data_IF_971952666347
#
_entry.id   IF_971952666347
#
_cell.length_a   1.000
_cell.length_b   1.000
_cell.length_c   1.000
_cell.angle_alpha   90.00
_cell.angle_beta   90.00
_cell.angle_gamma   90.00
#
_symmetry.space_group_name_H-M   'P 1'
#
loop_
_entity.id
_entity.type
_entity.pdbx_description
1 polymer ?
#
# COMPACT_ATOMS: atom_id res chain seq x y z
N UNK A 1 0.96 -19.32 36.16
CA UNK A 1 1.54 -18.83 34.69
C UNK A 1 0.81 -19.12 33.40
N UNK A 2 -0.54 -19.79 33.06
CA UNK A 2 -1.25 -19.33 31.98
C UNK A 2 -2.37 -18.57 32.47
N UNK A 3 -2.28 -18.38 33.92
CA UNK A 3 -3.15 -17.56 34.71
C UNK A 3 -3.07 -15.70 34.24
N UNK A 4 -1.78 -15.29 34.24
CA UNK A 4 -1.42 -13.91 33.31
C UNK A 4 -2.21 -14.01 32.17
N UNK A 5 -1.92 -14.52 31.03
CA UNK A 5 -2.53 -14.77 29.66
C UNK A 5 -4.11 -14.39 29.93
N UNK A 6 -4.63 -15.47 30.45
CA UNK A 6 -5.94 -15.79 31.09
C UNK A 6 -6.82 -14.11 31.04
N UNK A 7 -6.23 -13.50 32.36
CA UNK A 7 -6.46 -12.75 33.14
C UNK A 7 -6.04 -11.14 32.04
N UNK A 8 -4.86 -11.10 31.51
CA UNK A 8 -5.13 -10.60 30.62
C UNK A 8 -6.02 -10.29 29.08
N UNK A 9 -6.37 -11.46 28.62
CA UNK A 9 -7.28 -11.83 27.58
C UNK A 9 -8.95 -11.71 28.54
N UNK A 10 -9.41 -12.01 29.17
CA UNK A 10 -10.04 -11.60 30.36
C UNK A 10 -10.57 -10.32 30.27
N UNK A 11 -9.51 -9.60 30.41
CA UNK A 11 -9.49 -7.98 30.66
C UNK A 11 -9.47 -7.06 29.28
N UNK A 12 -9.39 -7.75 28.02
CA UNK A 12 -9.44 -7.61 26.74
C UNK A 12 -8.10 -6.39 25.94
N UNK A 13 -6.92 -6.57 27.12
CA UNK A 13 -5.60 -6.69 27.20
C UNK A 13 -4.25 -7.77 26.32
N UNK A 14 -4.24 -7.25 25.84
CA UNK A 14 -2.57 -7.65 24.75
C UNK A 14 -2.22 -8.24 26.22
N UNK A 15 -1.58 -9.53 25.74
CA UNK A 15 -0.62 -10.34 26.65
C UNK A 15 1.03 -9.58 26.60
N UNK A 16 1.42 -10.06 27.70
CA UNK A 16 2.61 -9.46 27.75
C UNK A 16 3.58 -10.63 26.98
N UNK A 17 4.55 -9.98 25.96
CA UNK A 17 5.64 -10.67 25.15
C UNK A 17 6.24 -12.02 25.28
N UNK A 18 6.81 -12.44 26.68
CA UNK A 18 6.92 -13.84 27.48
C UNK A 18 5.42 -14.34 27.50
N UNK A 19 4.68 -14.22 27.86
CA UNK A 19 3.52 -15.01 27.81
C UNK A 19 2.49 -15.51 26.62
N UNK A 20 2.73 -14.16 25.24
CA UNK A 20 2.40 -14.30 24.13
C UNK A 20 3.40 -15.49 23.66
N UNK A 21 4.80 -15.43 23.90
CA UNK A 21 5.51 -16.21 23.24
C UNK A 21 5.44 -17.74 23.68
N UNK A 22 5.02 -17.91 24.92
CA UNK A 22 4.49 -19.33 25.46
C UNK A 22 3.20 -19.54 24.61
N UNK A 23 2.28 -18.96 24.81
CA UNK A 23 0.97 -19.08 24.10
C UNK A 23 0.88 -19.87 22.72
N UNK A 24 2.33 -19.04 22.02
CA UNK A 24 2.45 -19.09 20.69
C UNK A 24 3.34 -20.35 20.76
N UNK A 25 4.05 -21.24 21.22
CA UNK A 25 4.48 -22.77 21.32
C UNK A 25 3.71 -23.18 21.96
N UNK A 26 2.80 -22.95 22.51
CA UNK A 26 1.61 -24.08 22.66
C UNK A 26 0.72 -24.49 21.41
N UNK A 27 -0.08 -23.46 20.72
CA UNK A 27 -0.45 -23.60 19.76
C UNK A 27 0.47 -24.45 18.61
N UNK A 28 1.56 -23.97 18.37
CA UNK A 28 2.61 -24.61 17.53
C UNK A 28 2.52 -26.35 17.77
N UNK A 29 2.86 -26.66 19.06
CA UNK A 29 2.79 -27.76 19.51
C UNK A 29 1.63 -28.30 19.37
N UNK A 30 0.15 -27.94 19.38
CA UNK A 30 -0.68 -28.62 19.03
C UNK A 30 -0.96 -28.44 17.70
N UNK A 31 -0.72 -27.51 16.58
CA UNK A 31 -0.86 -27.69 14.92
C UNK A 31 -0.15 -29.07 14.69
N UNK A 32 1.73 -29.08 15.17
CA UNK A 32 2.69 -29.71 14.97
C UNK A 32 1.97 -31.37 15.12
N UNK A 33 1.02 -31.96 16.04
CA UNK A 33 0.15 -32.88 16.27
C UNK A 33 -0.57 -33.72 15.03
N UNK A 34 -1.17 -32.45 14.19
CA UNK A 34 -1.57 -33.25 13.16
C UNK A 34 -0.72 -32.74 11.91
N UNK A 35 -0.21 -31.71 11.79
CA UNK A 35 0.80 -31.64 10.34
C UNK A 35 2.56 -31.34 10.79
N UNK A 36 3.08 -32.29 10.97
CA UNK A 36 4.79 -31.58 11.37
C UNK A 36 5.13 -30.54 10.65
N UNK A 37 4.87 -30.05 9.61
CA UNK A 37 5.45 -28.86 8.84
C UNK A 37 3.91 -27.91 8.42
N UNK A 38 3.42 -27.65 8.85
CA UNK A 38 2.25 -26.69 8.73
C UNK A 38 2.31 -25.57 7.57
N UNK A 39 1.69 -25.40 6.05
CA UNK A 39 1.89 -24.28 5.47
C UNK A 39 1.56 -22.60 6.33
N UNK A 40 1.85 -21.80 5.56
CA UNK A 40 1.24 -21.04 5.70
C UNK A 40 0.02 -20.59 5.58
N UNK A 41 -1.14 -21.08 5.28
CA UNK A 41 -2.18 -21.53 4.81
C UNK A 41 -2.74 -21.63 6.29
N UNK A 42 -2.77 -22.72 6.85
CA UNK A 42 -2.85 -23.31 8.04
C UNK A 42 -2.61 -23.06 9.52
N UNK A 43 -1.62 -21.89 9.53
CA UNK A 43 -1.62 -21.14 10.14
C UNK A 43 -2.26 -20.05 10.27
N UNK A 44 -2.25 -19.41 9.34
CA UNK A 44 -3.15 -18.58 8.59
C UNK A 44 -4.52 -18.71 9.63
N UNK A 45 -5.30 -20.05 8.99
CA UNK A 45 -6.84 -19.96 9.83
C UNK A 45 -6.42 -20.09 11.26
N UNK A 46 -5.60 -20.55 11.44
CA UNK A 46 -5.51 -20.38 13.41
C UNK A 46 -5.56 -19.26 13.93
N UNK A 47 -4.41 -18.21 13.15
CA UNK A 47 -4.35 -16.65 13.64
C UNK A 47 -5.62 -16.16 13.48
N UNK A 48 -6.47 -16.17 12.52
CA UNK A 48 -7.68 -15.73 12.05
C UNK A 48 -8.85 -16.03 12.94
N UNK A 49 -8.81 -17.45 13.41
CA UNK A 49 -9.76 -18.29 14.69
C UNK A 49 -10.03 -17.15 16.35
N UNK A 50 -8.45 -17.26 15.97
CA UNK A 50 -8.10 -16.55 17.14
C UNK A 50 -8.39 -15.06 17.68
N UNK A 51 -7.91 -13.95 16.82
CA UNK A 51 -8.30 -12.92 16.43
C UNK A 51 -9.74 -12.67 16.78
N UNK A 52 -10.42 -13.79 15.54
CA UNK A 52 -11.95 -13.58 15.70
C UNK A 52 -12.64 -13.63 17.10
N UNK A 53 -12.17 -14.21 17.87
CA UNK A 53 -12.50 -14.96 19.26
C UNK A 53 -11.91 -13.72 20.29
N UNK A 54 -10.67 -13.20 20.34
CA UNK A 54 -10.27 -12.01 21.24
C UNK A 54 -9.58 -11.09 20.67
N UNK A 55 -10.50 -10.55 19.66
CA UNK A 55 -10.38 -9.03 18.74
C UNK A 55 -9.50 -8.04 20.12
N UNK A 56 -9.53 -7.30 20.62
CA UNK A 56 -9.28 -6.79 21.76
C UNK A 56 -7.54 -7.02 21.90
N UNK A 57 -7.49 -7.88 21.87
CA UNK A 57 -6.15 -9.08 22.69
C UNK A 57 -5.53 -9.52 22.23
N UNK A 58 -5.53 -9.40 20.76
CA UNK A 58 -4.53 -10.22 19.74
C UNK A 58 -4.40 -9.93 17.93
N UNK A 59 -5.62 -8.67 18.24
CA UNK A 59 -5.95 -7.63 16.82
C UNK A 59 -4.72 -7.00 16.74
N UNK A 60 -4.09 -6.32 15.20
CA UNK A 60 -3.15 -5.39 14.92
C UNK A 60 -4.00 -4.28 15.06
N UNK A 61 -5.10 -4.07 14.78
CA UNK A 61 -6.04 -2.74 14.67
C UNK A 61 -6.50 -2.38 15.75
N UNK A 62 -6.79 -1.30 16.58
CA UNK A 62 -7.87 -1.26 17.76
C UNK A 62 -9.11 -1.35 17.28
N UNK A 63 -10.17 -0.86 18.58
CA UNK A 63 -11.66 -1.49 18.36
C UNK A 63 -12.50 0.29 17.57
N UNK A 64 -11.96 0.60 16.65
CA UNK A 64 -12.27 2.03 16.01
C UNK A 64 -12.17 1.55 14.82
N UNK A 65 -11.94 0.69 13.91
CA UNK A 65 -12.32 0.46 12.58
C UNK A 65 -13.00 -0.35 12.39
N UNK A 66 -14.10 0.23 11.82
CA UNK A 66 -15.64 -0.91 11.24
C UNK A 66 -15.10 -1.86 10.40
N UNK A 67 -15.17 -3.18 10.78
CA UNK A 67 -15.57 -4.28 11.03
C UNK A 67 -14.69 -5.33 9.46
N UNK A 68 -14.35 -5.04 8.56
CA UNK A 68 -14.11 -5.34 7.11
C UNK A 68 -12.22 -5.87 7.67
N UNK A 69 -11.65 -5.17 8.30
CA UNK A 69 -9.71 -5.59 8.51
C UNK A 69 -9.44 -6.65 9.61
N UNK A 70 -9.21 -7.94 9.45
CA UNK A 70 -8.86 -8.70 10.58
C UNK A 70 -6.94 -8.23 10.78
N UNK A 71 -7.34 -7.76 11.86
CA UNK A 71 -5.95 -7.29 12.74
C UNK A 71 -5.12 -8.76 12.52
N UNK A 72 -4.42 -9.79 11.81
CA UNK A 72 -3.63 -11.39 12.34
C UNK A 72 -2.32 -11.22 11.66
N UNK A 73 -1.79 -10.54 11.31
CA UNK A 73 -0.53 -10.61 10.89
C UNK A 73 0.78 -10.88 11.92
N UNK A 74 1.04 -9.94 13.40
CA UNK A 74 1.96 -10.03 14.00
C UNK A 74 1.50 -11.57 14.22
N UNK A 75 0.53 -12.11 14.90
CA UNK A 75 -0.36 -13.46 15.55
C UNK A 75 0.64 -14.40 14.06
N UNK A 76 0.22 -14.35 13.11
CA UNK A 76 0.63 -15.35 11.92
C UNK A 76 1.91 -15.07 11.97
N UNK A 77 2.79 -14.12 12.16
CA UNK A 77 4.51 -14.37 11.88
C UNK A 77 5.16 -14.71 12.85
N UNK A 78 4.63 -14.44 14.42
CA UNK A 78 5.01 -15.06 15.47
C UNK A 78 4.68 -16.87 15.34
N UNK A 79 3.53 -17.40 14.94
CA UNK A 79 3.09 -18.97 14.36
C UNK A 79 3.54 -19.30 13.55
N UNK A 80 4.31 -18.58 12.58
CA UNK A 80 5.22 -19.25 11.46
C UNK A 80 6.53 -19.26 11.51
N UNK A 81 6.92 -18.36 12.33
CA UNK A 81 7.95 -18.16 13.26
C UNK A 81 8.84 -18.95 14.08
N UNK A 82 7.77 -19.46 14.96
CA UNK A 82 8.05 -20.31 16.04
C UNK A 82 8.01 -22.15 15.15
N UNK A 83 7.13 -22.30 14.33
CA UNK A 83 7.07 -23.20 13.08
C UNK A 83 8.91 -23.22 12.43
N UNK A 84 9.14 -22.44 11.79
CA UNK A 84 10.34 -22.41 11.56
C UNK A 84 11.48 -23.01 12.14
N UNK A 85 11.62 -22.35 13.64
CA UNK A 85 12.37 -22.41 14.58
C UNK A 85 12.27 -24.18 14.98
N UNK A 86 11.10 -24.49 15.44
CA UNK A 86 10.43 -26.18 15.81
C UNK A 86 11.31 -26.39 14.62
N UNK A 87 11.10 -26.54 13.58
CA UNK A 87 11.42 -27.55 12.72
C UNK A 87 13.26 -26.97 12.20
N UNK A 88 14.00 -26.28 12.40
CA UNK A 88 15.28 -26.27 12.15
C UNK A 88 15.94 -27.10 12.01
N UNK A 89 16.17 -28.39 12.71
CA UNK A 89 16.85 -29.56 12.72
C UNK A 89 16.20 -30.79 11.73
N UNK A 90 15.40 -30.08 11.39
CA UNK A 90 14.11 -31.45 10.46
C UNK A 90 14.54 -31.15 9.28
N UNK A 91 15.60 -31.70 8.34
CA UNK A 91 15.68 -32.33 7.13
C UNK A 91 14.70 -32.40 6.26
N UNK A 92 14.14 -33.39 6.68
CA UNK A 92 13.04 -34.42 5.70
C UNK A 92 12.05 -33.38 5.82
N UNK A 93 11.18 -32.32 6.52
CA UNK A 93 10.22 -32.12 6.27
C UNK A 93 10.48 -30.24 5.50
N UNK A 94 11.21 -29.92 5.02
CA UNK A 94 11.58 -28.92 4.30
C UNK A 94 10.30 -29.35 2.87
N UNK A 95 9.23 -29.08 2.69
CA UNK A 95 8.57 -29.34 1.43
C UNK A 95 9.97 -28.52 0.41
N UNK A 96 10.96 -29.18 0.18
CA UNK A 96 11.37 -28.92 -1.34
C UNK A 96 10.11 -28.68 -2.15
N UNK A 97 9.64 -27.83 -2.79
CA UNK A 97 8.81 -27.94 -4.47
C UNK A 97 10.05 -28.93 -5.15
N UNK A 98 9.67 -30.05 -5.38
CA UNK A 98 10.49 -30.63 -6.74
C UNK A 98 9.52 -29.96 -7.83
N UNK A 99 10.12 -28.82 -8.54
CA UNK A 99 9.99 -28.37 -9.74
C UNK A 99 9.74 -29.68 -11.08
N UNK A 100 8.67 -30.52 -10.60
CA UNK A 100 8.61 -30.93 -11.56
C UNK A 100 8.55 -30.69 -13.08
N UNK A 101 9.33 -31.42 -14.17
CA UNK A 101 9.66 -30.64 -15.29
C UNK A 101 8.33 -31.28 -16.15
N UNK A 102 7.35 -30.60 -16.62
CA UNK A 102 6.70 -30.83 -17.67
C UNK A 102 6.80 -29.88 -18.85
N UNK A 103 7.62 -30.49 -19.48
CA UNK A 103 7.16 -29.42 -21.11
C UNK A 103 6.02 -28.91 -21.36
N UNK A 104 5.78 -28.23 -21.11
CA UNK A 104 4.43 -27.15 -22.09
C UNK A 104 5.22 -25.84 -22.54
N UNK A 105 5.32 -25.54 -23.82
CA UNK A 105 5.80 -24.32 -24.46
C UNK A 105 4.83 -23.04 -23.96
N UNK A 106 5.63 -22.08 -23.80
CA UNK A 106 5.68 -20.60 -23.68
C UNK A 106 3.94 -20.57 -23.46
N UNK A 107 3.82 -20.38 -21.83
CA UNK A 107 2.75 -19.11 -20.74
C UNK A 107 3.46 -18.33 -21.26
N UNK A 108 3.52 -17.07 -22.02
CA UNK A 108 3.57 -15.62 -22.13
C UNK A 108 3.64 -15.26 -20.17
N UNK A 109 4.71 -14.27 -19.59
CA UNK A 109 4.46 -13.84 -18.58
C UNK A 109 3.72 -12.65 -18.27
N UNK A 110 2.25 -13.28 -17.41
CA UNK A 110 1.28 -12.24 -16.58
C UNK A 110 2.08 -11.03 -15.61
N UNK A 111 1.65 -10.16 -16.06
CA UNK A 111 2.11 -8.92 -14.76
C UNK A 111 1.02 -8.43 -13.71
N UNK A 112 0.50 -10.28 -13.70
CA UNK A 112 -0.66 -10.52 -12.73
C UNK A 112 -0.90 -10.36 -10.96
N UNK A 113 0.17 -10.74 -10.37
CA UNK A 113 0.04 -10.59 -8.69
C UNK A 113 0.36 -9.57 -7.85
N UNK A 114 0.70 -8.46 -8.61
CA UNK A 114 0.57 -7.13 -7.87
C UNK A 114 -0.43 -6.08 -8.40
N UNK A 115 -0.47 -6.05 -9.69
CA UNK A 115 -1.65 -5.06 -10.47
C UNK A 115 -2.74 -5.09 -9.35
N UNK A 116 -3.61 -6.17 -8.82
CA UNK A 116 -5.36 -6.68 -8.83
C UNK A 116 -5.12 -6.57 -7.54
N UNK A 117 -3.79 -5.93 -6.31
CA UNK A 117 -3.87 -6.04 -5.09
C UNK A 117 -4.69 -5.19 -4.84
N UNK A 118 -5.62 -5.50 -3.25
CA UNK A 118 -6.54 -4.59 -2.98
C UNK A 118 -7.81 -4.26 -3.45
N UNK A 119 -7.63 -4.73 -4.79
CA UNK A 119 -8.92 -4.03 -6.00
C UNK A 119 -10.01 -5.25 -6.04
N UNK A 120 -10.80 -4.46 -5.63
CA UNK A 120 -12.75 -5.48 -5.66
C UNK A 120 -13.08 -5.25 -7.03
N UNK A 121 -12.88 -4.32 -7.61
CA UNK A 121 -13.09 -3.83 -9.05
C UNK A 121 -12.38 -4.31 -9.58
N UNK A 122 -11.58 -4.52 -10.16
CA UNK A 122 -9.98 -4.42 -10.89
C UNK A 122 -10.43 -4.91 -12.22
N UNK A 123 -11.25 -5.93 -12.60
CA UNK A 123 -11.63 -5.95 -14.09
C UNK A 123 -13.31 -6.25 -14.34
N UNK A 124 -14.18 -4.77 -14.41
CA UNK A 124 -15.65 -5.20 -14.10
C UNK A 124 -15.61 -6.00 -15.26
N UNK A 125 -17.10 -6.38 -14.61
CA UNK A 125 -18.41 -6.76 -16.70
C UNK A 125 -18.80 -5.97 -17.42
N UNK A 126 -18.73 -5.74 -18.54
CA UNK A 126 -19.64 -5.39 -19.07
C UNK A 126 -21.15 -5.12 -19.10
N UNK A 127 -21.52 -4.11 -18.51
CA UNK A 127 -22.84 -3.61 -18.35
C UNK A 127 -23.82 -4.16 -19.11
N UNK A 128 -23.71 -4.00 -20.69
CA UNK A 128 -24.13 -5.10 -21.69
C UNK A 128 -23.59 -5.81 -22.31
N UNK A 129 -23.55 -6.89 -23.52
CA UNK A 129 -23.10 -7.41 -23.89
C UNK A 129 -23.09 -6.49 -25.47
N UNK A 130 -22.07 -6.30 -25.93
CA UNK A 130 -21.44 -4.88 -26.91
C UNK A 130 -21.91 -3.81 -26.99
N UNK A 131 -22.07 -3.15 -25.78
CA UNK A 131 -22.03 -2.30 -25.06
C UNK A 131 -20.80 -1.27 -25.81
N UNK A 132 -19.83 -1.89 -26.20
CA UNK A 132 -18.12 -0.95 -26.28
C UNK A 132 -18.60 0.45 -26.95
N UNK A 133 -19.72 0.45 -28.18
CA UNK A 133 -19.39 1.46 -29.35
C UNK A 133 -20.18 2.72 -28.34
N UNK A 134 -21.27 2.23 -27.34
CA UNK A 134 -22.11 3.43 -27.01
C UNK A 134 -21.61 3.95 -25.41
N UNK A 135 -19.99 3.17 -25.34
CA UNK A 135 -18.86 3.48 -24.19
C UNK A 135 -18.09 4.85 -24.35
N UNK A 136 -17.76 4.42 -26.05
CA UNK A 136 -16.92 5.08 -26.91
C UNK A 136 -17.05 6.42 -27.11
N UNK A 137 -18.82 6.56 -27.92
CA UNK A 137 -19.25 8.03 -27.54
C UNK A 137 -19.67 8.69 -26.62
N UNK A 138 -19.95 7.96 -25.22
CA UNK A 138 -19.55 8.45 -23.67
C UNK A 138 -18.55 9.14 -23.73
N UNK A 139 -17.64 8.11 -23.68
CA UNK A 139 -16.07 8.84 -23.80
C UNK A 139 -15.29 10.05 -24.75
N UNK A 140 -16.50 10.05 -26.30
CA UNK A 140 -15.93 10.62 -26.53
C UNK A 140 -16.94 12.92 -25.86
N UNK A 141 -17.85 12.15 -25.73
CA UNK A 141 -18.52 13.26 -24.97
C UNK A 141 -17.64 13.70 -23.44
N UNK A 142 -17.10 12.86 -23.18
CA UNK A 142 -15.70 13.34 -21.85
C UNK A 142 -14.91 14.22 -22.34
N UNK A 143 -14.53 13.84 -23.71
CA UNK A 143 -13.04 14.57 -23.97
C UNK A 143 -13.71 16.19 -24.72
N UNK A 144 -14.92 16.13 -25.07
CA UNK A 144 -15.31 16.95 -26.04
C UNK A 144 -15.87 18.49 -24.61
N UNK A 145 -16.34 17.76 -23.23
CA UNK A 145 -16.48 18.42 -21.93
C UNK A 145 -15.20 19.04 -21.37
N UNK A 146 -14.22 17.86 -21.95
CA UNK A 146 -13.04 18.75 -21.41
C UNK A 146 -12.67 19.85 -21.81
N UNK A 147 -12.34 19.83 -23.14
CA UNK A 147 -12.08 20.72 -24.52
C UNK A 147 -12.96 21.95 -24.07
N UNK A 148 -13.73 22.29 -23.71
CA UNK A 148 -14.63 23.05 -23.88
C UNK A 148 -14.81 24.18 -22.35
N UNK A 149 -14.09 22.86 -20.80
CA UNK A 149 -14.37 23.29 -20.05
C UNK A 149 -13.37 22.91 -18.90
N UNK A 150 -12.60 22.35 -19.31
CA UNK A 150 -11.18 22.28 -19.05
C UNK A 150 -11.54 21.13 -17.42
N UNK A 151 -10.64 21.34 -16.81
CA UNK A 151 -10.70 21.00 -15.39
C UNK A 151 -11.75 21.50 -14.31
N UNK A 152 -12.33 22.61 -14.48
CA UNK A 152 -13.26 23.09 -13.77
C UNK A 152 -14.37 22.30 -14.61
N UNK A 153 -14.72 21.53 -14.85
CA UNK A 153 -15.74 20.78 -15.80
C UNK A 153 -15.94 19.54 -14.73
N UNK A 154 -14.86 18.87 -14.01
CA UNK A 154 -14.89 17.86 -13.08
C UNK A 154 -15.85 17.83 -12.07
N UNK A 155 -17.02 19.21 -11.71
CA UNK A 155 -17.34 18.68 -10.57
C UNK A 155 -18.83 19.12 -11.51
N UNK A 156 -19.27 19.33 -13.14
CA UNK A 156 -20.46 19.08 -13.18
C UNK A 156 -20.80 17.44 -13.37
N UNK A 157 -22.54 17.21 -12.76
CA UNK A 157 -23.39 16.26 -12.77
C UNK A 157 -23.46 15.21 -14.04
N UNK A 158 -23.32 16.16 -15.31
CA UNK A 158 -23.01 14.91 -16.55
C UNK A 158 -21.88 14.46 -16.47
N UNK A 159 -20.68 14.82 -15.95
CA UNK A 159 -19.32 14.39 -16.11
C UNK A 159 -19.17 13.39 -15.24
N UNK A 160 -20.20 13.96 -13.89
CA UNK A 160 -19.88 12.65 -13.18
C UNK A 160 -20.31 11.48 -13.22
N UNK A 161 -21.58 11.38 -14.10
CA UNK A 161 -22.11 10.24 -14.20
C UNK A 161 -21.95 9.24 -15.39
N UNK A 162 -21.10 10.45 -16.57
CA UNK A 162 -20.26 9.90 -17.53
C UNK A 162 -19.36 8.86 -17.04
N UNK A 163 -18.48 9.54 -16.52
CA UNK A 163 -17.28 8.84 -15.45
C UNK A 163 -17.08 8.04 -14.89
N UNK A 164 -18.84 7.80 -14.07
CA UNK A 164 -19.18 6.49 -13.60
C UNK A 164 -19.59 4.82 -14.42
N UNK A 165 -20.41 5.65 -15.65
CA UNK A 165 -20.84 4.62 -16.71
C UNK A 165 -19.85 4.27 -17.77
N UNK A 166 -18.38 4.88 -17.75
CA UNK A 166 -17.49 4.27 -18.46
C UNK A 166 -16.35 3.84 -17.68
N UNK A 167 -16.80 3.40 -16.38
CA UNK A 167 -15.42 2.80 -15.68
C UNK A 167 -15.14 1.40 -15.66
N UNK A 168 -16.32 0.62 -16.40
CA UNK A 168 -16.08 -0.35 -17.14
C UNK A 168 -14.65 0.08 -18.60
N UNK A 169 -15.25 1.03 -19.43
CA UNK A 169 -14.19 1.37 -20.58
C UNK A 169 -12.32 1.67 -19.97
N UNK A 170 -12.63 2.56 -19.11
CA UNK A 170 -11.89 3.48 -18.22
C UNK A 170 -10.47 2.22 -18.14
N UNK A 171 -11.20 1.06 -16.55
CA UNK A 171 -10.53 -0.27 -16.42
C UNK A 171 -9.79 -0.99 -17.75
N UNK A 172 -10.66 -1.19 -18.42
CA UNK A 172 -10.21 -1.79 -20.13
C UNK A 172 -9.37 -1.52 -20.90
N UNK A 173 -9.28 -0.05 -20.87
CA UNK A 173 -7.62 0.95 -21.00
C UNK A 173 -6.38 0.36 -20.25
N UNK A 174 -7.01 1.05 -19.28
CA UNK A 174 -5.78 0.69 -18.45
C UNK A 174 -5.45 -0.92 -18.35
N UNK A 175 -5.83 -1.65 -18.64
CA UNK A 175 -5.63 -3.22 -18.06
C UNK A 175 -5.12 -3.51 -19.24
N UNK A 176 -5.66 -2.75 -20.02
CA UNK A 176 -5.19 -3.42 -21.31
C UNK A 176 -2.96 -3.62 -21.46
N UNK A 177 -2.96 -4.52 -22.45
CA UNK A 177 -1.16 -5.30 -22.19
C UNK A 177 -0.68 -4.60 -23.14
N UNK A 178 -1.16 -3.49 -24.16
CA UNK A 178 -0.64 -2.72 -24.99
C UNK A 178 -0.15 -1.86 -23.77
N UNK A 179 1.30 -1.36 -23.48
CA UNK A 179 1.71 0.08 -22.43
C UNK A 179 1.41 1.24 -23.24
N UNK A 180 0.07 1.66 -22.58
CA UNK A 180 -0.08 3.25 -23.47
C UNK A 180 1.01 4.08 -21.94
N UNK A 181 0.82 4.81 -23.26
CA UNK A 181 2.04 6.20 -22.25
C UNK A 181 1.12 6.70 -21.48
N UNK A 182 1.48 7.20 -20.16
CA UNK A 182 0.30 7.93 -19.19
C UNK A 182 -0.32 8.96 -20.12
N UNK A 183 0.50 9.72 -20.96
CA UNK A 183 0.09 10.97 -21.64
C UNK A 183 -0.63 10.83 -22.84
N UNK A 184 -1.06 9.25 -23.68
CA UNK A 184 -1.95 9.06 -24.27
C UNK A 184 -3.14 8.68 -23.78
N UNK A 185 -3.33 8.20 -22.28
CA UNK A 185 -4.32 7.32 -21.60
C UNK A 185 -4.83 9.03 -20.72
N UNK A 186 -3.72 9.63 -20.66
CA UNK A 186 -4.43 11.14 -20.49
C UNK A 186 -5.11 11.90 -21.72
N UNK A 187 -4.99 11.90 -22.93
CA UNK A 187 -5.39 12.39 -23.60
C UNK A 187 -6.76 11.80 -24.25
N UNK A 188 -7.22 10.47 -23.79
CA UNK A 188 -7.83 9.95 -23.78
C UNK A 188 -9.44 9.94 -22.66
N UNK A 189 -8.99 9.86 -21.53
CA UNK A 189 -9.54 10.32 -20.16
C UNK A 189 -8.63 11.07 -19.00
N UNK A 190 -8.53 12.90 -19.54
CA UNK A 190 -8.27 13.56 -19.22
C UNK A 190 -9.01 13.86 -17.45
N UNK A 191 -10.35 13.50 -17.66
CA UNK A 191 -10.93 13.81 -16.14
C UNK A 191 -10.35 12.36 -15.19
N UNK A 192 -10.06 11.80 -15.89
CA UNK A 192 -9.30 10.35 -14.71
C UNK A 192 -8.18 11.15 -14.07
N UNK A 193 -7.55 12.26 -14.68
CA UNK A 193 -6.28 12.74 -14.06
C UNK A 193 -6.46 14.18 -13.33
N UNK A 194 -8.09 14.08 -13.37
CA UNK A 194 -8.32 15.37 -12.21
C UNK A 194 -8.16 14.82 -10.58
N UNK A 195 -8.53 15.30 -9.97
CA UNK A 195 -8.55 15.09 -8.38
C UNK A 195 -9.25 14.38 -7.90
N UNK A 196 -11.02 14.91 -7.54
CA UNK A 196 -11.73 14.50 -7.40
C UNK A 196 -11.93 13.06 -8.35
N UNK A 197 -11.78 12.98 -9.24
CA UNK A 197 -12.33 11.67 -10.16
C UNK A 197 -11.18 10.44 -9.90
N UNK A 198 -9.65 11.17 -9.77
CA UNK A 198 -8.97 10.05 -9.02
C UNK A 198 -9.05 9.34 -7.60
N UNK A 199 -9.49 10.37 -6.54
CA UNK A 199 -10.31 9.65 -5.34
C UNK A 199 -11.72 8.64 -5.83
N UNK A 200 -12.15 9.38 -7.21
CA UNK A 200 -13.85 8.33 -6.79
C UNK A 200 -13.27 7.24 -7.44
N UNK A 201 -12.37 6.96 -8.72
CA UNK A 201 -12.17 6.08 -9.44
C UNK A 201 -11.11 4.87 -8.48
N UNK A 202 -10.48 5.72 -7.50
CA UNK A 202 -9.92 4.43 -6.51
C UNK A 202 -10.67 4.17 -5.43
N UNK A 203 -11.90 5.05 -4.60
CA UNK A 203 -12.72 4.57 -4.15
C UNK A 203 -13.77 3.23 -4.88
N UNK A 204 -14.05 3.50 -6.27
CA UNK A 204 -14.73 2.24 -6.54
C UNK A 204 -13.82 0.93 -6.58
N UNK A 205 -12.23 1.26 -7.37
CA UNK A 205 -11.30 -0.11 -7.24
C UNK A 205 -11.22 -0.67 -6.02
N UNK A 206 -11.22 -0.23 -5.04
CA UNK A 206 -10.72 -0.73 -3.60
C UNK A 206 -11.68 -0.60 -2.39
N UNK A 207 -13.02 -0.34 -2.97
CA UNK A 207 -13.79 0.52 -1.47
C UNK A 207 -13.52 1.05 -0.30
N UNK A 208 -12.35 2.07 -0.91
CA UNK A 208 -11.70 3.08 0.34
C UNK A 208 -11.87 4.51 -0.22
N UNK A 209 -12.30 5.19 0.59
CA UNK A 209 -11.95 6.73 0.35
C UNK A 209 -10.40 7.26 1.26
N UNK A 210 -9.92 6.97 0.05
CA UNK A 210 -8.38 7.19 0.54
C UNK A 210 -8.26 8.88 1.19
N UNK A 211 -8.75 9.40 0.89
CA UNK A 211 -8.47 10.77 1.32
C UNK A 211 -8.71 10.75 2.47
N UNK A 212 -10.13 10.46 2.76
CA UNK A 212 -10.35 10.98 4.50
C UNK A 212 -9.62 9.37 5.39
N UNK A 213 -9.30 8.20 4.37
CA UNK A 213 -9.24 7.00 5.24
C UNK A 213 -7.35 7.63 5.54
N UNK A 214 -6.54 8.29 4.92
CA UNK A 214 -5.31 8.85 5.32
C UNK A 214 -5.45 9.90 6.55
N UNK A 215 -6.10 10.99 6.25
CA UNK A 215 -6.58 11.73 7.26
C UNK A 215 -7.00 11.38 8.84
N UNK A 216 -7.94 10.35 8.55
CA UNK A 216 -8.16 9.55 9.72
C UNK A 216 -7.23 9.02 10.12
N UNK A 217 -6.07 8.04 9.40
CA UNK A 217 -5.00 7.34 9.85
C UNK A 217 -3.94 7.87 10.42
N UNK A 218 -3.56 9.31 10.05
CA UNK A 218 -2.59 10.04 10.59
C UNK A 218 -3.04 10.86 12.05
N UNK A 219 -4.51 11.55 12.04
CA UNK A 219 -5.09 11.66 13.30
C UNK A 219 -5.06 10.75 14.81
N UNK A 220 -5.34 9.65 14.36
CA UNK A 220 -5.16 8.62 15.28
C UNK A 220 -3.86 7.84 15.65
N UNK A 221 -2.80 7.74 14.20
CA UNK A 221 -1.71 7.28 14.91
C UNK A 221 -0.46 7.93 14.14
N UNK A 222 -0.60 9.39 13.77
CA UNK A 222 0.26 9.87 13.56
C UNK A 222 1.24 10.35 14.94
N UNK A 223 0.27 10.85 16.38
CA UNK A 223 1.18 11.05 17.41
C UNK A 223 1.55 10.23 18.18
N UNK A 224 1.27 8.64 17.84
CA UNK A 224 1.49 7.45 18.38
C UNK A 224 3.00 7.45 17.53
N UNK A 225 3.25 7.56 16.54
CA UNK A 225 4.34 7.53 15.30
C UNK A 225 5.38 8.50 15.90
N UNK A 226 4.87 9.95 16.15
CA UNK A 226 5.76 10.68 16.68
C UNK A 226 6.63 10.52 17.83
N UNK A 227 5.32 9.86 18.88
CA UNK A 227 6.00 9.58 20.18
C UNK A 227 7.35 8.66 20.24
N UNK A 228 6.66 7.55 19.15
CA UNK A 228 7.50 6.67 19.31
C UNK A 228 8.72 6.81 18.73
N UNK A 229 9.09 7.10 17.94
CA UNK A 229 10.82 7.49 16.79
C UNK A 229 11.21 8.98 18.47
N UNK A 230 10.70 9.89 18.99
CA UNK A 230 10.97 10.95 20.31
C UNK A 230 11.64 9.46 21.12
N UNK A 231 10.75 8.34 22.09
CA UNK A 231 11.52 7.73 22.61
C UNK A 231 12.60 6.74 22.34
N UNK A 232 12.77 6.75 20.55
CA UNK A 232 13.47 5.64 20.40
C UNK A 232 14.03 5.90 19.01
N UNK A 233 14.75 6.93 18.98
CA UNK A 233 15.18 7.49 17.74
C UNK A 233 16.27 6.42 16.80
N UNK A 234 15.85 6.41 15.79
CA UNK A 234 16.46 5.05 14.97
C UNK A 234 17.48 5.51 14.03
N UNK A 235 18.20 6.94 14.34
CA UNK A 235 19.05 7.30 13.57
C UNK A 235 19.62 8.55 13.47
N UNK A 236 20.21 9.37 12.93
CA UNK A 236 20.79 10.53 13.53
C UNK A 236 19.80 11.84 12.26
N UNK A 237 19.48 11.35 11.48
CA UNK A 237 18.17 11.87 10.17
C UNK A 237 17.02 11.99 11.28
N UNK A 238 16.42 10.98 11.47
CA UNK A 238 15.42 11.04 13.06
C UNK A 238 15.53 12.16 13.31
N UNK A 239 16.60 11.94 14.37
CA UNK A 239 16.98 13.18 15.51
C UNK A 239 16.51 15.02 15.22
N UNK A 240 17.12 14.88 13.70
CA UNK A 240 16.74 16.20 13.19
C UNK A 240 15.94 16.47 13.18
N UNK A 241 14.80 15.63 12.14
CA UNK A 241 13.81 15.63 11.78
C UNK A 241 12.97 16.24 13.02
N UNK A 242 12.98 15.46 13.94
CA UNK A 242 12.26 15.39 15.32
C UNK A 242 12.63 17.24 16.53
N UNK A 243 13.31 17.48 16.00
CA UNK A 243 13.84 18.86 16.23
C UNK A 243 13.02 20.19 15.38
N UNK A 244 12.82 19.52 14.18
CA UNK A 244 11.58 20.62 13.19
C UNK A 244 10.51 20.36 13.90
N UNK A 245 9.56 21.46 13.55
CA UNK A 245 8.64 22.38 14.06
C UNK A 245 7.89 22.14 12.43
N UNK A 246 6.79 21.53 12.57
CA UNK A 246 6.01 20.90 11.54
C UNK A 246 4.41 20.41 11.68
N UNK A 247 3.47 20.46 10.68
CA UNK A 247 2.53 19.72 10.71
C UNK A 247 2.76 18.42 11.14
N UNK A 248 1.85 17.06 11.69
CA UNK A 248 1.83 15.82 11.97
C UNK A 248 2.10 15.19 10.46
N UNK A 249 1.23 15.34 9.27
CA UNK A 249 1.22 14.34 8.71
C UNK A 249 2.61 14.67 7.89
N UNK A 250 3.23 15.85 7.28
CA UNK A 250 4.98 15.56 6.83
C UNK A 250 5.61 15.35 7.89
N UNK A 251 5.83 15.79 9.12
CA UNK A 251 6.60 15.05 10.17
C UNK A 251 6.41 13.45 9.99
N UNK A 252 5.15 13.22 9.99
CA UNK A 252 5.21 11.47 10.06
C UNK A 252 5.38 10.72 8.95
N UNK A 253 5.54 11.68 7.71
CA UNK A 253 6.05 10.86 6.33
C UNK A 253 7.50 10.40 5.87
N UNK A 254 8.42 12.28 6.72
CA UNK A 254 9.91 12.01 6.69
C UNK A 254 10.15 11.05 7.70
N UNK A 255 9.68 11.16 8.65
CA UNK A 255 10.25 10.01 10.07
C UNK A 255 10.27 8.84 9.47
N UNK A 256 9.53 8.17 8.89
CA UNK A 256 8.71 6.81 7.94
C UNK A 256 10.46 6.72 6.77
N UNK A 257 10.28 7.71 6.10
CA UNK A 257 11.37 7.75 4.92
C UNK A 257 12.70 7.61 5.93
N UNK A 258 13.18 8.61 6.62
CA UNK A 258 14.21 8.33 7.41
C UNK A 258 14.52 7.08 7.97
N UNK A 259 13.55 6.65 8.47
CA UNK A 259 13.86 5.24 9.43
C UNK A 259 14.12 4.23 8.60
N UNK A 260 13.29 4.18 6.83
CA UNK A 260 13.69 3.26 6.31
C UNK A 260 14.93 3.45 5.57
N UNK A 261 15.98 4.37 6.01
CA UNK A 261 16.90 5.43 4.87
C UNK A 261 16.31 5.43 3.52
N UNK A 262 15.14 6.02 3.18
CA UNK A 262 14.73 6.55 1.84
C UNK A 262 14.54 7.74 1.73
N UNK A 263 15.27 8.53 0.58
CA UNK A 263 15.32 9.73 0.37
C UNK A 263 14.24 10.87 0.58
N UNK A 264 13.82 11.71 0.64
CA UNK A 264 13.15 12.75 0.85
C UNK A 264 12.45 12.49 -1.13
N UNK A 265 13.51 12.79 -1.53
CA UNK A 265 12.78 12.77 -3.29
C UNK A 265 12.61 11.97 -4.10
N UNK A 266 12.76 10.40 -3.23
CA UNK A 266 12.28 9.47 -3.65
C UNK A 266 10.79 9.52 -4.02
N UNK A 267 10.06 10.18 -3.08
CA UNK A 267 8.58 10.53 -2.92
C UNK A 267 8.43 11.44 -3.09
N UNK A 268 9.00 12.77 -3.23
CA UNK A 268 8.52 14.58 -2.58
C UNK A 268 9.58 15.33 -3.35
N UNK A 269 8.87 15.94 -4.06
CA UNK A 269 9.83 17.02 -4.56
C UNK A 269 9.40 18.53 -4.08
N UNK A 270 10.48 19.25 -3.64
CA UNK A 270 10.42 20.76 -3.41
C UNK A 270 10.63 21.62 -4.61
N UNK A 271 9.95 23.17 -5.20
CA UNK A 271 9.75 23.15 -5.99
C UNK A 271 9.05 25.02 -6.02
N UNK A 272 9.72 25.84 -6.62
CA UNK A 272 9.31 27.34 -6.47
C UNK A 272 7.73 27.64 -6.25
N UNK A 273 7.54 28.21 -5.32
CA UNK A 273 5.59 28.11 -4.65
C UNK A 273 5.28 28.60 -6.25
N UNK A 274 5.85 29.11 -7.11
CA UNK A 274 5.10 30.37 -8.84
C UNK A 274 5.51 29.29 -9.81
N UNK A 275 6.20 27.46 -9.64
CA UNK A 275 6.54 26.72 -10.45
C UNK A 275 5.37 26.39 -11.06
N UNK A 276 5.16 26.32 -12.17
CA UNK A 276 4.15 26.16 -13.44
C UNK A 276 3.99 24.98 -13.82
N UNK A 277 3.43 23.79 -14.45
CA UNK A 277 3.89 22.66 -15.00
C UNK A 277 4.93 22.70 -16.08
N UNK A 278 4.95 23.64 -17.20
CA UNK A 278 5.76 23.96 -17.91
C UNK A 278 7.40 24.29 -17.52
N UNK A 279 7.50 25.24 -16.46
CA UNK A 279 8.51 25.66 -15.90
C UNK A 279 9.08 24.14 -15.28
N UNK A 280 8.53 23.24 -14.27
CA UNK A 280 8.71 21.80 -14.18
C UNK A 280 9.29 20.79 -15.25
N UNK A 281 8.55 21.07 -16.68
CA UNK A 281 9.38 20.18 -17.26
C UNK A 281 10.33 20.48 -18.19
N UNK A 282 10.52 22.14 -17.83
CA UNK A 282 11.98 22.57 -18.48
C UNK A 282 12.87 22.35 -18.00
N UNK A 283 12.93 22.47 -16.33
CA UNK A 283 14.05 22.93 -15.39
C UNK A 283 14.38 21.59 -14.28
N UNK A 284 13.63 20.84 -14.20
CA UNK A 284 13.94 19.17 -13.41
C UNK A 284 13.74 17.85 -14.41
N UNK A 285 14.99 17.56 -14.35
CA UNK A 285 14.85 15.68 -14.74
C UNK A 285 13.88 15.22 -13.79
N UNK A 286 12.58 15.03 -13.91
CA UNK A 286 12.00 14.59 -13.60
C UNK A 286 11.65 13.07 -13.52
N UNK A 287 11.52 12.23 -12.33
CA UNK A 287 12.20 10.74 -12.80
C UNK A 287 10.72 10.25 -13.31
N UNK A 288 10.82 8.88 -14.11
CA UNK A 288 9.61 8.47 -15.08
C UNK A 288 8.53 7.62 -13.61
N UNK A 289 9.03 7.45 -12.58
CA UNK A 289 8.26 6.95 -11.32
C UNK A 289 7.67 8.12 -10.47
N UNK A 290 6.14 7.67 -10.26
CA UNK A 290 5.51 9.06 -9.76
C UNK A 290 6.17 9.68 -8.65
N UNK A 291 5.95 10.99 -8.47
CA UNK A 291 6.48 12.03 -7.60
C UNK A 291 5.06 13.07 -7.32
N UNK A 292 5.48 13.40 -5.88
CA UNK A 292 4.72 14.57 -5.52
C UNK A 292 5.57 15.53 -5.70
N UNK A 293 5.16 17.00 -6.12
CA UNK A 293 5.78 17.87 -5.91
C UNK A 293 4.88 19.14 -5.46
N UNK A 294 5.67 19.10 -3.95
CA UNK A 294 4.73 20.49 -3.20
C UNK A 294 5.72 21.90 -3.70
N UNK A 295 4.70 22.32 -4.26
CA UNK A 295 5.23 23.97 -4.29
C UNK A 295 5.65 24.78 -2.82
N UNK A 296 7.25 25.39 -2.90
CA UNK A 296 7.17 25.96 -1.54
C UNK A 296 8.44 25.39 -0.88
N UNK A 297 8.82 25.75 -0.11
CA UNK A 297 10.34 25.42 0.77
C UNK A 297 9.76 24.35 1.68
N UNK A 298 8.64 24.13 2.22
CA UNK A 298 8.03 23.93 2.97
C UNK A 298 7.23 22.65 2.75
N UNK A 299 7.20 21.60 3.15
CA UNK A 299 5.68 20.26 2.98
C UNK A 299 4.59 20.75 3.36
N UNK A 300 4.45 21.81 4.28
CA UNK A 300 3.10 22.44 4.66
C UNK A 300 2.70 23.14 3.93
N UNK A 301 3.39 23.70 2.38
CA UNK A 301 3.42 24.37 1.42
C UNK A 301 1.51 23.95 0.70
N UNK A 302 0.47 24.25 0.47
CA UNK A 302 -0.83 23.51 0.86
C UNK A 302 -1.01 23.38 -1.31
N UNK A 303 -0.33 23.64 -2.06
CA UNK A 303 0.05 23.73 -3.58
C UNK A 303 0.85 22.49 -3.64
N UNK A 304 0.11 21.64 -4.66
CA UNK A 304 0.91 20.08 -4.96
C UNK A 304 0.67 19.81 -6.61
N UNK A 305 1.31 19.29 -7.46
CA UNK A 305 1.98 18.47 -8.76
C UNK A 305 2.28 17.23 -9.06
N UNK A 306 1.05 16.06 -9.00
CA UNK A 306 1.30 14.63 -9.06
C UNK A 306 2.13 15.10 -10.86
N UNK A 307 3.84 14.06 -10.53
CA UNK A 307 4.14 13.55 -11.97
C UNK A 307 3.90 12.21 -12.06
N UNK A 308 4.01 11.82 -13.45
CA UNK A 308 4.53 9.98 -13.31
C UNK A 308 4.72 10.12 -14.84
N UNK A 309 5.67 8.76 -15.40
CA UNK A 309 6.30 9.47 -16.56
C UNK A 309 6.90 10.36 -17.04
N UNK A 310 7.34 11.59 -16.02
CA UNK A 310 8.56 12.42 -16.27
C UNK A 310 7.53 13.93 -16.41
N UNK A 311 5.56 13.92 -16.50
CA UNK A 311 5.12 14.62 -17.27
C UNK A 311 3.96 14.77 -15.79
N UNK A 312 3.34 16.19 -15.71
CA UNK A 312 2.80 16.53 -15.15
C UNK A 312 1.18 15.80 -15.60
N UNK A 313 0.69 15.18 -14.46
CA UNK A 313 -0.73 14.58 -15.11
C UNK A 313 -1.89 15.23 -13.57
N UNK A 314 -1.97 15.57 -12.34
CA UNK A 314 -2.22 16.42 -11.72
C UNK A 314 -2.08 17.17 -10.90
N UNK A 315 -2.97 18.47 -10.84
CA UNK A 315 -2.73 19.38 -9.82
C UNK A 315 -3.63 19.40 -9.18
N UNK A 316 -2.90 19.90 -8.03
CA UNK A 316 -4.26 19.60 -6.50
C UNK A 316 -5.05 20.95 -6.65
N UNK A 317 -6.43 20.57 -6.62
CA UNK A 317 -7.86 22.14 -6.26
C UNK A 317 -7.54 21.84 -5.01
N UNK A 318 -7.54 20.75 -3.71
CA UNK A 318 -7.10 21.22 -2.56
C UNK A 318 -5.86 21.19 -2.03
N UNK A 319 -5.38 22.54 -1.13
CA UNK A 319 -4.03 22.80 -0.96
C UNK A 319 -3.77 22.40 0.37
N UNK A 320 -3.57 20.92 0.30
CA UNK A 320 -3.07 20.24 1.83
C UNK A 320 -2.01 18.69 1.25
N UNK A 321 -1.25 18.63 1.93
CA UNK A 321 -0.11 17.58 1.37
C UNK A 321 -1.02 16.58 1.76
N UNK A 322 -1.79 16.04 2.57
CA UNK A 322 -2.78 14.74 2.68
C UNK A 322 -3.62 14.43 1.69
N UNK A 323 -3.72 15.42 0.70
CA UNK A 323 -4.87 15.40 -0.40
C UNK A 323 -3.44 14.91 -1.52
N UNK A 324 -2.41 16.08 -1.50
CA UNK A 324 -1.54 16.04 -2.44
C UNK A 324 -0.66 14.38 -2.08
N UNK A 325 -0.41 13.64 -0.71
CA UNK A 325 -0.10 12.00 -0.46
C UNK A 325 -1.70 10.95 -0.94
N UNK A 326 -2.60 11.89 -0.91
CA UNK A 326 -4.01 10.73 -1.52
C UNK A 326 -3.57 10.31 -2.56
N UNK A 327 -3.59 11.36 -3.47
CA UNK A 327 -3.59 11.23 -5.23
C UNK A 327 -2.58 10.19 -5.55
N UNK A 328 -1.31 11.12 -4.62
CA UNK A 328 0.09 9.82 -5.34
C UNK A 328 -0.05 8.78 -4.82
N UNK A 329 -0.32 8.83 -4.04
CA UNK A 329 -0.84 6.87 -3.59
C UNK A 329 -2.18 6.24 -4.36
N UNK A 330 -2.87 6.96 -4.70
CA UNK A 330 -4.29 6.70 -4.93
C UNK A 330 -3.62 5.87 -6.74
N UNK A 331 -2.45 6.78 -7.39
CA UNK A 331 -2.28 7.13 -9.12
C UNK A 331 -1.65 5.30 -8.83
N UNK A 332 -0.74 4.74 -7.80
CA UNK A 332 -0.24 3.02 -7.98
C UNK A 332 -1.26 2.34 -7.88
N UNK A 333 -2.43 2.18 -7.59
CA UNK A 333 -3.56 1.80 -7.79
C UNK A 333 -4.68 1.60 -9.26
N UNK A 334 -4.93 2.96 -9.72
CA UNK A 334 -5.44 3.47 -10.79
C UNK A 334 -4.58 3.00 -11.63
N UNK A 335 -3.45 3.46 -11.93
CA UNK A 335 -3.07 3.32 -13.16
C UNK A 335 -2.03 1.96 -13.16
N UNK A 336 -2.15 1.19 -12.30
CA UNK A 336 -1.53 -0.28 -12.28
C UNK A 336 0.55 0.00 -11.90
N UNK A 337 0.36 0.84 -11.15
CA UNK A 337 2.09 1.04 -11.24
C UNK A 337 2.46 0.29 -9.84
N UNK A 338 3.65 -0.16 -10.19
CA UNK A 338 4.98 -0.41 -9.48
C UNK A 338 4.86 0.31 -8.04
N UNK A 339 5.00 0.00 -6.67
CA UNK A 339 6.29 0.96 -5.87
C UNK A 339 7.69 1.57 -6.74
N UNK A 340 7.96 2.38 -7.04
CA UNK A 340 9.61 3.19 -6.76
C UNK A 340 10.15 2.33 -6.03
N UNK A 341 11.66 2.20 -6.19
CA UNK A 341 12.28 1.38 -5.03
C UNK A 341 12.84 2.62 -3.97
N UNK A 342 12.90 3.49 -4.18
CA UNK A 342 13.88 4.45 -3.93
C UNK A 342 12.90 4.97 -2.14
N UNK A 343 11.33 4.51 -2.47
CA UNK A 343 10.33 4.96 -1.09
C UNK A 343 9.64 3.53 -1.59
N UNK A 344 9.74 2.25 -1.88
CA UNK A 344 9.13 1.47 -1.43
C UNK A 344 8.68 0.83 0.15
N UNK A 345 9.36 1.12 0.89
CA UNK A 345 9.46 0.65 2.23
C UNK A 345 8.22 1.63 2.68
N UNK A 346 8.22 2.71 2.47
CA UNK A 346 7.50 4.28 3.05
C UNK A 346 5.86 4.27 2.35
N UNK A 347 5.87 3.91 1.32
CA UNK A 347 4.73 3.31 0.45
C UNK A 347 4.18 1.76 0.64
N UNK A 348 4.59 0.94 1.07
CA UNK A 348 4.47 -0.41 1.26
C UNK A 348 4.13 -0.18 3.29
N UNK A 349 4.59 1.06 3.75
CA UNK A 349 4.08 1.22 5.73
C UNK A 349 2.55 1.60 5.08
N UNK A 350 2.47 3.00 4.45
CA UNK A 350 1.01 3.76 4.25
C UNK A 350 0.09 2.42 3.58
N UNK A 351 0.36 1.79 2.60
CA UNK A 351 -0.69 0.70 2.37
C UNK A 351 -1.50 0.05 3.76
N UNK A 352 -0.27 -0.46 4.08
CA UNK A 352 -0.97 -1.23 5.11
C UNK A 352 -1.52 -0.49 6.60
N UNK A 353 -0.93 0.65 7.07
CA UNK A 353 -1.07 0.80 7.97
C UNK A 353 -2.28 2.23 7.76
N UNK A 354 -2.08 3.10 7.01
CA UNK A 354 -2.78 4.06 7.08
C UNK A 354 -4.09 3.85 5.94
N UNK A 355 -4.00 2.68 4.71
CA UNK A 355 -5.07 2.91 3.98
C UNK A 355 -5.54 1.25 4.64
N UNK A 356 -4.82 0.44 4.90
CA UNK A 356 -5.58 -0.62 5.10
C UNK A 356 -5.27 -2.16 4.36
N UNK A 357 -4.68 -2.16 2.88
CA UNK A 357 -4.77 -2.88 1.87
C UNK A 357 -3.36 -3.87 2.49
N UNK A 358 -4.26 -4.95 3.13
CA UNK A 358 -3.57 -6.17 3.63
C UNK A 358 -3.71 -7.80 2.94
N UNK A 359 -3.42 -8.09 1.82
CA UNK A 359 -3.55 -9.25 1.80
C UNK A 359 -2.49 -10.27 1.84
N UNK A 360 -2.97 -11.76 2.07
CA UNK A 360 -2.35 -12.48 1.96
C UNK A 360 -1.20 -12.91 2.02
N UNK A 361 -0.52 -12.27 0.51
CA UNK A 361 0.81 -12.32 -0.61
C UNK A 361 0.73 -11.56 -1.07
N UNK A 362 1.54 -10.67 -1.10
CA UNK A 362 2.55 -10.01 -2.22
C UNK A 362 2.84 -8.51 -1.22
N UNK A 363 3.59 -7.63 -2.44
CA UNK A 363 3.82 -6.26 -2.46
C UNK A 363 3.98 -5.62 -3.35
N UNK A 364 3.53 -4.31 -4.03
CA UNK A 364 3.77 -3.59 -4.99
C UNK A 364 5.17 -3.22 -5.42
N UNK A 365 6.24 -3.86 -4.44
CA UNK A 365 7.33 -3.15 -5.10
C UNK A 365 7.49 -4.52 -6.33
N UNK A 366 8.59 -3.53 -7.15
CA UNK A 366 9.38 -4.74 -8.34
C UNK A 366 9.99 -5.22 -7.61
N UNK A 367 9.84 -6.60 -8.62
CA UNK A 367 10.61 -8.44 -8.57
C UNK A 367 12.17 -7.97 -9.07
N UNK A 368 13.00 -7.64 -7.73
CA UNK A 368 14.78 -7.41 -7.79
C UNK A 368 14.91 -8.90 -8.20
N UNK A 369 15.75 -8.96 -9.07
CA UNK A 369 16.50 -10.38 -9.23
C UNK A 369 17.52 -10.24 -8.18
N UNK A 370 17.79 -11.86 -7.63
CA UNK A 370 19.17 -11.82 -6.75
C UNK A 370 20.10 -13.19 -7.25
N UNK A 371 21.10 -13.13 -7.18
CA UNK A 371 21.55 -14.68 -7.41
C UNK A 371 21.20 -15.50 -6.50
N UNK A 372 21.22 -16.44 -7.35
CA UNK A 372 20.72 -17.83 -6.37
C UNK A 372 22.76 -18.00 -5.64
N UNK A 373 21.88 -18.81 -4.25
CA UNK A 373 23.05 -18.97 -3.53
C UNK A 373 23.49 -20.26 -3.91
N UNK A 374 22.97 -21.25 -4.91
CA UNK A 374 22.85 -22.60 -4.87
C UNK A 374 23.55 -22.97 -6.34
N UNK A 375 22.99 -21.62 -7.60
CA UNK A 375 23.28 -21.72 -8.33
C UNK A 375 24.30 -20.62 -9.65
N UNK A 376 24.03 -19.65 -8.22
CA UNK A 376 24.74 -18.26 -8.99
C UNK A 376 24.09 -17.43 -10.07
N UNK A 377 22.90 -18.32 -11.15
CA UNK A 377 22.38 -17.56 -11.40
C UNK A 377 21.16 -16.45 -10.89
N UNK A 378 20.81 -15.41 -12.01
CA UNK A 378 19.70 -14.09 -11.36
C UNK A 378 18.64 -15.19 -10.74
N UNK A 379 17.57 -15.35 -10.17
CA UNK A 379 16.77 -15.65 -9.71
C UNK A 379 15.72 -14.97 -9.18
N UNK A 380 14.64 -15.07 -9.80
CA UNK A 380 13.49 -13.64 -8.64
C UNK A 380 13.39 -14.23 -7.48
N UNK A 381 13.57 -12.87 -6.88
CA UNK A 381 13.57 -12.43 -4.99
C UNK A 381 12.04 -13.24 -4.89
N UNK A 382 12.44 -14.45 -3.84
CA UNK A 382 11.13 -15.34 -3.13
C UNK A 382 10.52 -14.21 -2.62
N UNK A 383 8.90 -13.89 -2.92
CA UNK A 383 7.94 -13.17 -2.29
C UNK A 383 7.75 -13.36 -0.83
N UNK A 384 7.84 -12.44 -0.25
CA UNK A 384 7.01 -12.59 0.98
C UNK A 384 6.28 -11.23 1.05
N UNK A 385 5.02 -11.86 1.99
CA UNK A 385 3.95 -11.34 2.23
C UNK A 385 3.96 -10.06 2.51
N UNK A 386 4.71 -9.67 3.40
CA UNK A 386 5.33 -8.47 3.99
C UNK A 386 6.86 -8.02 3.80
N UNK A 387 7.51 -6.64 3.34
CA UNK A 387 8.79 -6.41 3.73
C UNK A 387 8.87 -6.54 4.94
N UNK A 388 10.33 -7.62 5.42
CA UNK A 388 10.44 -7.36 6.72
C UNK A 388 11.05 -6.17 7.61
N UNK A 389 11.43 -5.33 7.14
CA UNK A 389 11.46 -3.92 7.38
C UNK A 389 10.86 -2.96 8.19
N UNK A 390 9.34 -3.09 7.02
CA UNK A 390 8.15 -2.39 7.18
C UNK A 390 7.68 -3.39 8.31
N UNK A 391 7.46 -4.55 8.51
CA UNK A 391 7.11 -5.71 9.40
C UNK A 391 7.39 -5.47 10.77
N UNK A 392 8.86 -4.82 10.80
CA UNK A 392 9.54 -5.05 11.90
C UNK A 392 8.59 -3.63 12.94
N UNK A 393 9.16 -2.42 11.50
CA UNK A 393 8.53 -1.34 12.21
C UNK A 393 7.17 -1.12 12.76
N UNK A 394 6.38 -1.85 12.35
CA UNK A 394 4.47 -1.86 12.19
C UNK A 394 4.61 -2.57 13.70
N UNK A 395 5.51 -3.83 13.77
CA UNK A 395 5.28 -4.65 15.20
C UNK A 395 6.40 -3.91 16.67
N UNK A 396 7.19 -2.68 16.06
CA UNK A 396 7.97 -1.99 17.28
C UNK A 396 6.91 -0.98 17.60
N UNK A 397 6.32 -0.16 17.03
CA UNK A 397 5.28 0.99 17.00
C UNK A 397 4.00 0.18 18.02
N UNK A 398 3.22 -0.82 17.57
CA UNK A 398 2.54 -1.52 17.78
C UNK A 398 2.91 -1.54 19.45
N UNK A 399 4.27 -2.60 19.87
CA UNK A 399 4.51 -3.06 21.15
C UNK A 399 4.63 -2.02 22.21
N UNK A 400 4.84 -0.52 21.20
CA UNK A 400 5.18 0.71 21.81
C UNK A 400 3.71 1.06 22.15
N UNK A 401 2.54 1.18 22.22
CA UNK A 401 1.61 1.57 22.04
C UNK A 401 0.77 0.48 23.56
N UNK A 402 0.87 -0.59 23.48
CA UNK A 402 0.66 -1.57 24.42
C UNK A 402 1.41 -1.18 25.72
N UNK A 403 2.99 -0.39 25.65
CA UNK A 403 3.59 0.25 26.82
C UNK A 403 4.61 -0.60 27.25
N UNK A 404 5.00 -1.66 26.04
CA UNK A 404 5.73 -3.00 26.55
C UNK A 404 7.32 -2.79 25.78
#
# INVERSE_FOLDING_TARGET
MLSELRSAVANGKRPLPPDRRKMIRIIVDEIRKHEKNPSKAQCLAVALKIVKKYPKSFSDFDDTQEKNEIGYYSLLKQIKTCVEHVNRDNTLSRRRRISGVTDTPERMQCREPTATYGCTQWQPEPPLANSDDVLVEKRQTLENLYQRYGKSGADRSDVCALMKETYYLQRKHINDTQVLPIKDLKSKWPYLFVQKHIYAHFEELTSIAIHKRLNQAIQEYGKVLVDFFKSKPTNEVVKKILSSEEEVGPLVIKLILAHFREDLDGLLLLANRCATAADLQATHTIPGSPRLIVLGDTLTSGHWMLTIEGEVVCEGIQPSFLSGLATLFASYYIFNLEYQEEAACTLEFIQRRFVGINPERGTKKSKGKVPSKTTGQMVQKKQVAVNPHVATLLCKVMDFQWNF
#
